data_IF_417280372155
#
_entry.id   IF_417280372155
#
_cell.length_a   1.000
_cell.length_b   1.000
_cell.length_c   1.000
_cell.angle_alpha   90.00
_cell.angle_beta   90.00
_cell.angle_gamma   90.00
#
_symmetry.space_group_name_H-M   'P 1'
#
loop_
_entity.id
_entity.type
_entity.pdbx_description
1 polymer ?
#
# COMPACT_ATOMS: atom_id res chain seq x y z
N UNK A 1 -16.48 11.32 7.07
CA UNK A 1 -16.32 11.66 8.35
C UNK A 1 -15.51 10.69 9.16
N UNK A 2 -14.13 11.77 10.17
CA UNK A 2 -13.16 10.86 10.64
C UNK A 2 -13.49 9.96 11.88
N UNK A 3 -12.98 9.05 12.16
CA UNK A 3 -13.34 8.58 13.57
C UNK A 3 -12.63 8.87 14.67
N UNK A 4 -11.47 9.65 14.32
CA UNK A 4 -10.15 10.32 15.69
C UNK A 4 -10.19 11.70 15.34
N UNK A 5 -11.80 12.06 15.35
CA UNK A 5 -11.97 13.73 15.29
C UNK A 5 -11.13 14.46 16.21
N UNK A 6 -10.42 14.49 17.43
CA UNK A 6 -9.75 15.30 18.30
C UNK A 6 -8.77 14.88 17.64
N UNK A 7 -8.02 13.70 17.44
CA UNK A 7 -6.30 13.97 16.38
C UNK A 7 -6.28 14.47 15.53
N UNK A 8 -7.37 14.66 14.80
CA UNK A 8 -7.24 15.21 13.01
C UNK A 8 -7.25 16.38 13.78
N UNK A 9 -8.33 17.13 14.77
CA UNK A 9 -8.25 19.01 15.57
C UNK A 9 -6.95 19.24 16.01
N UNK A 10 -6.50 18.29 16.99
CA UNK A 10 -5.70 18.92 17.83
C UNK A 10 -4.05 18.40 16.73
N UNK A 11 -3.78 17.93 15.33
CA UNK A 11 -3.03 18.03 14.63
C UNK A 11 -3.00 19.10 13.65
N UNK A 12 -4.00 19.08 13.05
CA UNK A 12 -4.62 20.01 12.03
C UNK A 12 -4.32 21.55 12.50
N UNK A 13 -5.02 21.66 13.95
CA UNK A 13 -5.10 23.38 13.91
C UNK A 13 -4.34 24.25 14.73
N UNK A 14 -3.58 23.78 15.15
CA UNK A 14 -2.18 24.46 15.22
C UNK A 14 -0.82 24.71 13.39
N UNK A 15 -1.71 24.33 12.82
CA UNK A 15 -0.86 24.10 11.08
C UNK A 15 -1.60 25.41 10.57
N UNK A 16 -2.83 25.77 10.89
CA UNK A 16 -3.86 26.28 10.21
C UNK A 16 -3.25 28.01 10.59
N UNK A 17 -3.03 28.72 10.16
CA UNK A 17 -3.21 30.31 10.52
C UNK A 17 -3.67 31.17 9.85
N UNK A 18 -4.64 30.85 9.09
CA UNK A 18 -5.71 31.75 8.56
C UNK A 18 -6.85 31.16 8.76
N UNK A 19 -8.18 31.99 8.99
CA UNK A 19 -9.62 30.90 9.00
C UNK A 19 -10.29 31.23 7.98
N UNK A 20 -9.63 31.97 7.04
CA UNK A 20 -10.72 32.14 5.89
C UNK A 20 -10.68 31.65 4.23
N UNK A 21 -9.56 30.36 4.58
CA UNK A 21 -9.49 29.43 3.32
C UNK A 21 -9.60 28.30 3.86
N UNK A 22 -10.86 27.58 4.08
CA UNK A 22 -10.30 26.15 4.06
C UNK A 22 -10.33 25.05 2.88
N UNK A 23 -9.06 25.65 2.44
CA UNK A 23 -8.41 24.76 0.98
C UNK A 23 -8.04 23.61 1.22
N UNK A 24 -9.58 22.37 0.83
CA UNK A 24 -9.09 21.11 1.45
C UNK A 24 -7.68 20.63 0.40
N UNK A 25 -7.23 20.93 -0.64
CA UNK A 25 -6.07 20.78 -0.98
C UNK A 25 -4.21 20.84 0.13
N UNK A 26 -4.83 21.86 1.07
CA UNK A 26 -3.75 22.43 1.71
C UNK A 26 -3.91 21.39 3.73
N UNK A 27 -5.37 21.33 3.43
CA UNK A 27 -5.99 20.55 4.79
C UNK A 27 -5.60 19.27 4.46
N UNK A 28 -5.84 18.55 3.41
CA UNK A 28 -5.34 16.94 2.71
C UNK A 28 -3.62 16.52 3.03
N UNK A 29 -2.66 18.01 2.72
CA UNK A 29 -1.16 17.97 2.51
C UNK A 29 -0.65 18.04 3.50
N UNK A 30 -0.94 19.08 4.27
CA UNK A 30 -0.83 18.74 6.18
C UNK A 30 -0.95 17.91 6.73
N UNK A 31 -2.47 17.08 6.83
CA UNK A 31 -2.64 15.98 7.24
C UNK A 31 -1.68 14.32 7.02
N UNK A 32 -0.87 14.42 5.76
CA UNK A 32 -0.16 13.90 5.10
C UNK A 32 1.46 13.59 5.64
N UNK A 33 1.79 14.98 5.79
CA UNK A 33 2.81 15.37 6.26
C UNK A 33 3.13 15.04 7.45
N UNK A 34 2.36 15.25 8.01
CA UNK A 34 2.34 14.76 9.92
C UNK A 34 2.38 13.51 10.03
N UNK A 35 1.36 12.73 9.04
CA UNK A 35 1.55 11.32 9.49
C UNK A 35 2.77 11.01 8.79
N UNK A 36 3.09 10.81 7.74
CA UNK A 36 4.34 10.59 6.88
C UNK A 36 5.80 11.02 8.24
N UNK A 37 5.89 11.79 8.40
CA UNK A 37 6.72 12.26 9.86
C UNK A 37 6.59 11.75 11.26
N UNK A 38 5.30 11.42 11.15
CA UNK A 38 5.17 10.35 12.64
C UNK A 38 5.39 9.34 12.00
N UNK A 39 4.69 8.97 11.21
CA UNK A 39 5.27 7.22 11.26
C UNK A 39 6.81 7.16 11.21
N UNK A 40 7.26 7.99 10.54
CA UNK A 40 9.13 7.67 10.24
C UNK A 40 10.13 7.61 11.66
N UNK A 41 9.30 8.84 11.85
CA UNK A 41 9.78 8.33 13.64
C UNK A 41 9.54 6.83 14.10
N UNK A 42 7.95 6.59 14.43
CA UNK A 42 7.69 5.62 14.96
C UNK A 42 8.67 4.35 14.62
N UNK A 43 8.95 4.26 13.14
CA UNK A 43 9.10 3.24 11.72
C UNK A 43 10.99 2.93 12.76
N UNK A 44 11.13 4.27 13.71
CA UNK A 44 13.00 4.12 13.99
C UNK A 44 13.11 3.22 15.46
N UNK A 45 11.50 3.43 16.26
CA UNK A 45 11.65 2.48 17.55
C UNK A 45 11.55 1.01 16.99
N UNK A 46 10.87 0.50 15.64
CA UNK A 46 10.82 -0.92 15.23
C UNK A 46 11.70 -1.07 14.88
N UNK A 47 13.22 -0.17 15.02
CA UNK A 47 14.40 -0.76 14.63
C UNK A 47 15.36 -0.90 15.36
N UNK A 48 16.63 -2.01 14.77
CA UNK A 48 17.30 -2.88 15.66
C UNK A 48 18.06 -2.10 16.99
N UNK A 49 17.68 -0.93 17.13
CA UNK A 49 18.66 -0.60 18.17
C UNK A 49 17.03 0.03 19.05
N UNK A 50 16.14 -0.20 19.02
CA UNK A 50 14.80 0.09 19.69
C UNK A 50 14.15 -0.94 20.12
N UNK A 51 13.21 -0.01 21.09
CA UNK A 51 12.84 -0.78 23.09
C UNK A 51 12.25 -2.09 22.49
N UNK A 52 11.55 -2.56 21.75
CA UNK A 52 10.68 -3.17 20.96
C UNK A 52 12.14 -4.47 21.26
N UNK A 53 13.21 -4.25 20.26
CA UNK A 53 13.84 -5.36 20.16
C UNK A 53 14.51 -6.19 21.73
N UNK A 54 14.78 -5.21 21.94
CA UNK A 54 15.69 -5.63 23.53
C UNK A 54 14.44 -6.69 24.29
N UNK A 55 13.18 -5.67 24.37
CA UNK A 55 12.19 -6.41 25.36
C UNK A 55 12.09 -7.97 24.21
N UNK A 56 12.16 -8.01 23.15
CA UNK A 56 11.96 -9.40 22.35
C UNK A 56 13.18 -10.18 22.58
N UNK A 57 14.07 -9.76 22.83
CA UNK A 57 15.42 -10.79 23.14
C UNK A 57 15.73 -11.03 24.46
N UNK A 58 14.83 -10.54 25.83
CA UNK A 58 14.89 -10.71 26.87
C UNK A 58 14.01 -11.79 26.96
N UNK A 59 12.82 -12.28 26.13
CA UNK A 59 11.59 -12.78 26.29
C UNK A 59 12.27 -14.15 25.68
N UNK A 60 13.68 -14.42 24.98
CA UNK A 60 14.26 -15.63 23.81
C UNK A 60 13.46 -16.23 23.04
N UNK A 61 12.32 -15.70 22.48
CA UNK A 61 11.36 -15.77 21.58
C UNK A 61 11.38 -15.20 20.11
N UNK A 62 12.14 -16.64 19.31
CA UNK A 62 12.51 -16.76 17.73
C UNK A 62 11.29 -15.97 17.33
N UNK A 63 10.30 -16.42 17.36
CA UNK A 63 8.82 -16.21 16.45
C UNK A 63 8.55 -14.33 16.41
N UNK A 64 9.07 -13.64 17.64
CA UNK A 64 8.62 -12.46 17.91
C UNK A 64 10.21 -11.80 17.34
N UNK A 65 10.99 -12.26 16.84
CA UNK A 65 11.81 -11.50 16.09
C UNK A 65 11.57 -11.34 14.52
N UNK A 66 10.44 -12.61 13.88
CA UNK A 66 10.87 -12.92 12.44
C UNK A 66 8.88 -11.79 12.54
N UNK A 67 8.19 -11.46 13.77
CA UNK A 67 7.23 -10.65 13.54
C UNK A 67 7.35 -9.37 13.20
N UNK A 68 9.02 -8.51 14.41
CA UNK A 68 9.36 -7.23 14.38
C UNK A 68 9.69 -7.43 12.53
N UNK A 69 10.63 -8.55 12.18
CA UNK A 69 11.01 -8.12 10.74
C UNK A 69 9.85 -7.76 9.95
N UNK A 70 8.77 -8.83 9.71
CA UNK A 70 7.57 -8.63 9.14
C UNK A 70 6.91 -7.16 9.41
N UNK A 71 6.65 -6.48 10.48
CA UNK A 71 6.32 -5.52 11.03
C UNK A 71 6.90 -4.37 10.42
N UNK A 72 8.51 -3.91 10.15
CA UNK A 72 9.86 -3.21 9.44
C UNK A 72 9.35 -2.93 8.08
N UNK A 73 9.46 -4.36 7.57
CA UNK A 73 8.75 -4.27 6.06
C UNK A 73 7.49 -3.56 5.88
N UNK A 74 6.44 -3.39 6.73
CA UNK A 74 4.86 -3.04 7.04
C UNK A 74 5.13 -1.74 7.02
N UNK A 75 5.82 -0.93 7.62
CA UNK A 75 5.81 0.28 8.22
C UNK A 75 6.57 0.67 7.33
N UNK A 76 7.37 0.42 6.55
CA UNK A 76 8.23 0.43 5.12
C UNK A 76 7.44 0.35 3.89
N UNK A 77 6.33 -0.22 3.71
CA UNK A 77 5.03 -0.17 2.64
C UNK A 77 4.11 0.77 3.00
N UNK A 78 3.39 0.95 3.99
CA UNK A 78 2.85 2.42 4.64
C UNK A 78 3.80 3.42 4.14
N UNK A 79 4.88 3.66 4.73
CA UNK A 79 5.72 5.36 4.73
C UNK A 79 5.65 5.41 3.20
N UNK A 80 6.23 4.35 2.08
CA UNK A 80 6.05 4.18 0.61
C UNK A 80 4.40 4.86 -0.03
N UNK A 81 3.63 4.03 0.72
CA UNK A 81 2.32 4.32 0.16
C UNK A 81 1.66 5.80 0.78
N UNK A 82 1.84 6.15 1.90
CA UNK A 82 2.00 7.58 2.04
C UNK A 82 2.82 8.42 1.37
N UNK A 83 3.72 8.58 0.73
CA UNK A 83 4.61 9.38 0.01
C UNK A 83 3.81 9.50 -1.39
N UNK A 84 3.69 7.90 -2.35
CA UNK A 84 2.52 8.72 -2.86
C UNK A 84 1.23 8.97 -2.85
N UNK A 85 0.67 9.04 -1.75
CA UNK A 85 -0.33 9.84 -1.72
C UNK A 85 -0.50 11.39 -1.20
N UNK A 86 1.11 11.96 -1.37
CA UNK A 86 1.44 13.51 -1.34
C UNK A 86 0.89 14.03 -2.88
N UNK A 87 0.32 15.44 -2.87
CA UNK A 87 0.08 15.70 -4.45
C UNK A 87 0.87 16.71 -4.96
N UNK A 88 1.80 16.17 -5.50
CA UNK A 88 3.10 16.91 -5.98
C UNK A 88 2.65 18.11 -7.32
N UNK A 89 1.23 18.33 -7.47
CA UNK A 89 1.03 19.67 -8.36
C UNK A 89 -0.19 20.15 -7.93
N UNK A 90 -0.21 21.62 -8.10
CA UNK A 90 -1.67 22.72 -7.92
C UNK A 90 -2.91 21.75 -8.36
N UNK A 91 -3.62 21.22 -8.12
CA UNK A 91 -5.39 20.83 -8.41
C UNK A 91 -4.97 19.02 -8.08
N UNK A 92 -3.66 18.36 -7.54
CA UNK A 92 -3.98 17.08 -7.89
C UNK A 92 -5.12 16.54 -7.54
N UNK A 93 -5.65 17.36 -6.70
CA UNK A 93 -7.12 16.63 -5.95
C UNK A 93 -8.31 16.50 -7.13
N UNK A 94 -8.38 17.45 -7.83
CA UNK A 94 -8.99 17.56 -8.79
C UNK A 94 -9.80 16.64 -9.66
N UNK A 95 -9.12 15.69 -10.19
CA UNK A 95 -9.58 14.52 -11.20
C UNK A 95 -9.75 13.23 -9.88
N UNK A 96 -10.73 12.81 -10.31
CA UNK A 96 -11.52 11.66 -10.06
C UNK A 96 -10.38 10.40 -9.51
N UNK A 97 -9.86 10.33 -10.53
CA UNK A 97 -8.99 9.35 -10.59
C UNK A 97 -7.19 8.96 -9.72
N UNK A 98 -7.00 10.63 -9.47
CA UNK A 98 -5.61 11.16 -8.45
C UNK A 98 -6.53 10.87 -6.89
N UNK A 99 -7.56 10.95 -7.21
CA UNK A 99 -8.71 11.29 -5.97
C UNK A 99 -8.88 9.12 -5.45
N UNK A 100 -8.67 8.77 -6.34
CA UNK A 100 -9.00 7.62 -6.18
C UNK A 100 -8.06 6.79 -5.44
N UNK A 101 -6.66 7.34 -6.61
CA UNK A 101 -5.29 6.72 -6.16
C UNK A 101 -4.97 7.01 -5.13
N UNK A 102 -4.75 8.18 -4.55
CA UNK A 102 -4.55 8.41 -3.02
C UNK A 102 -5.16 8.17 -1.62
N UNK A 103 -6.66 7.73 -2.13
CA UNK A 103 -7.94 6.93 -1.04
C UNK A 103 -6.96 5.47 -1.04
N UNK A 104 -6.40 4.76 -2.16
CA UNK A 104 -6.36 3.35 -2.27
C UNK A 104 -4.99 3.24 -1.72
N UNK A 105 -4.12 4.02 -1.71
CA UNK A 105 -2.67 4.36 -1.04
C UNK A 105 -2.90 4.11 0.42
N UNK A 106 -3.58 5.59 0.72
CA UNK A 106 -4.20 5.64 1.87
C UNK A 106 -4.25 4.56 3.04
N UNK A 107 -5.77 3.70 2.45
CA UNK A 107 -6.09 2.58 2.56
C UNK A 107 -5.17 1.20 2.87
N UNK A 108 -4.37 1.33 1.73
CA UNK A 108 -2.91 0.21 1.76
C UNK A 108 -2.09 0.51 2.95
N UNK A 109 -1.75 1.98 3.26
CA UNK A 109 -1.01 2.42 4.44
C UNK A 109 -1.33 1.85 5.47
N UNK A 110 -2.75 2.22 5.49
CA UNK A 110 -3.47 2.15 7.37
C UNK A 110 -3.56 0.18 7.54
N UNK A 111 -4.13 -0.49 6.07
CA UNK A 111 -3.94 -2.12 6.38
C UNK A 111 -2.39 -2.41 6.85
N UNK A 112 -1.71 -1.78 6.53
CA UNK A 112 -0.27 -2.48 6.64
C UNK A 112 0.45 -1.71 8.05
N UNK A 113 -0.01 -0.81 8.97
CA UNK A 113 -0.16 -0.65 10.05
C UNK A 113 -0.62 -1.46 10.67
N UNK A 114 -2.19 -1.67 10.36
CA UNK A 114 -2.88 -3.00 11.00
C UNK A 114 -2.02 -4.15 10.90
N UNK A 115 -1.76 -4.67 9.98
CA UNK A 115 -1.22 -6.09 9.91
C UNK A 115 0.17 -6.23 10.80
N UNK A 116 0.89 -5.22 10.88
CA UNK A 116 2.19 -5.16 11.79
C UNK A 116 1.72 -4.95 12.87
N UNK A 117 -0.09 -4.58 13.32
CA UNK A 117 -0.04 -4.69 14.63
C UNK A 117 -0.49 -6.41 15.01
N UNK A 118 -1.29 -6.79 14.22
CA UNK A 118 -1.49 -7.99 14.21
C UNK A 118 -1.11 -9.23 13.92
N UNK A 119 0.40 -9.23 13.23
CA UNK A 119 1.53 -9.75 13.92
C UNK A 119 1.73 -10.51 15.08
N UNK A 120 1.66 -9.33 15.94
CA UNK A 120 1.86 -9.56 17.58
C UNK A 120 0.85 -9.85 18.14
N UNK A 121 -0.35 -10.28 17.61
CA UNK A 121 -2.19 -10.48 18.38
C UNK A 121 -1.50 -11.10 19.32
N UNK A 122 -0.88 -12.71 19.29
CA UNK A 122 -0.23 -13.84 20.46
C UNK A 122 0.55 -13.54 21.38
N UNK A 123 1.43 -12.41 20.73
CA UNK A 123 2.80 -11.68 21.68
C UNK A 123 2.48 -11.67 23.46
N UNK A 124 3.22 -11.68 24.30
CA UNK A 124 3.06 -11.41 25.58
C UNK A 124 1.86 -9.72 25.72
N UNK A 125 1.41 -9.52 26.80
CA UNK A 125 1.03 -8.39 27.03
C UNK A 125 1.17 -7.46 26.96
N UNK A 126 3.11 -7.25 27.55
CA UNK A 126 3.61 -6.33 27.46
C UNK A 126 3.91 -5.94 25.83
N UNK A 127 4.58 -7.13 25.25
CA UNK A 127 4.79 -7.04 23.75
C UNK A 127 3.92 -6.09 23.28
N UNK A 128 2.60 -6.58 23.21
CA UNK A 128 1.68 -5.97 22.44
C UNK A 128 1.12 -4.64 22.87
N UNK A 129 1.18 -3.91 24.02
CA UNK A 129 1.26 -2.57 24.60
C UNK A 129 2.16 -1.75 23.84
N UNK A 130 3.53 -2.23 23.95
CA UNK A 130 4.65 -1.43 23.51
C UNK A 130 4.33 -0.96 21.56
N UNK A 131 3.94 -2.50 20.95
CA UNK A 131 3.46 -2.15 19.80
C UNK A 131 2.31 -1.26 19.44
N UNK A 132 1.27 -1.00 20.03
CA UNK A 132 -0.08 -0.57 19.76
C UNK A 132 0.05 1.11 20.35
N UNK A 133 0.68 0.90 21.36
CA UNK A 133 1.23 2.71 21.67
C UNK A 133 2.11 3.11 21.05
N UNK A 134 2.97 2.05 20.28
CA UNK A 134 3.97 3.18 19.21
C UNK A 134 3.20 3.53 17.48
N UNK A 135 2.11 2.79 17.63
CA UNK A 135 1.60 3.08 16.04
C UNK A 135 0.28 3.46 16.29
N UNK A 136 -0.33 3.69 17.45
CA UNK A 136 -2.05 4.42 17.80
C UNK A 136 -1.99 5.26 17.15
N UNK A 137 -0.76 6.60 17.01
CA UNK A 137 -0.89 8.09 16.31
C UNK A 137 -1.16 7.97 15.00
N UNK A 138 0.42 7.38 14.56
CA UNK A 138 0.69 6.93 13.28
C UNK A 138 -1.16 6.30 12.71
N UNK A 139 -1.58 5.49 12.84
CA UNK A 139 -2.90 4.75 12.60
C UNK A 139 -3.70 6.06 12.87
N UNK A 140 -4.08 6.56 13.77
CA UNK A 140 -4.98 7.20 13.93
C UNK A 140 -4.56 8.84 12.81
N UNK A 141 -3.59 9.21 12.55
CA UNK A 141 -2.98 10.33 11.68
C UNK A 141 -3.45 10.06 10.22
N UNK A 142 -2.79 8.31 9.68
CA UNK A 142 -3.61 8.02 8.90
C UNK A 142 -4.87 7.80 8.49
N UNK A 143 -5.34 7.43 9.34
CA UNK A 143 -7.21 7.00 9.16
C UNK A 143 -7.68 8.71 8.85
N UNK A 144 -7.11 9.86 9.83
CA UNK A 144 -7.42 11.35 9.49
C UNK A 144 -7.36 11.40 8.19
N UNK A 145 -6.33 11.10 7.30
CA UNK A 145 -6.30 11.81 5.92
C UNK A 145 -6.55 11.05 5.30
N UNK A 146 -7.38 9.88 5.48
CA UNK A 146 -8.27 8.91 4.71
C UNK A 146 -9.83 9.22 4.87
N UNK A 147 -9.80 9.86 5.84
CA UNK A 147 -11.06 10.62 6.06
C UNK A 147 -11.21 12.21 5.13
N UNK A 148 -10.25 12.50 5.37
CA UNK A 148 -10.55 13.98 4.22
C UNK A 148 -9.70 14.14 3.20
N UNK A 149 -9.50 12.88 2.23
CA UNK A 149 -9.20 12.68 0.93
C UNK A 149 -11.36 12.07 0.29
N UNK A 150 -11.91 11.88 1.62
CA UNK A 150 -13.10 10.90 1.06
C UNK A 150 -14.15 11.94 1.29
N UNK A 151 -13.95 13.01 2.51
CA UNK A 151 -14.55 13.99 2.30
C UNK A 151 -14.70 14.85 0.62
N UNK A 152 -13.13 15.31 0.44
CA UNK A 152 -13.51 16.24 -0.97
C UNK A 152 -13.67 15.41 -1.80
N UNK A 153 -13.77 13.91 -2.18
CA UNK A 153 -13.96 13.11 -3.09
C UNK A 153 -15.71 12.94 -3.08
N UNK A 154 -16.40 13.01 -1.72
CA UNK A 154 -17.63 13.03 -1.94
C UNK A 154 -18.40 14.28 -2.08
N UNK A 155 -17.84 15.19 -2.32
CA UNK A 155 -18.23 16.70 -2.46
C UNK A 155 -18.09 16.87 -3.88
N UNK A 156 -16.88 16.50 -4.65
CA UNK A 156 -16.68 16.38 -6.48
C UNK A 156 -17.56 15.28 -6.86
N UNK A 157 -18.03 14.36 -6.34
CA UNK A 157 -19.05 13.10 -6.98
C UNK A 157 -20.41 13.94 -7.17
N UNK A 158 -20.64 15.23 -6.25
CA UNK A 158 -22.17 15.93 -6.77
C UNK A 158 -21.81 16.48 -7.55
N UNK A 159 -20.40 16.86 -8.19
CA UNK A 159 -20.88 17.77 -9.90
C UNK A 159 -20.42 17.23 -10.75
N UNK A 160 -20.05 15.85 -10.81
CA UNK A 160 -20.18 15.04 -11.55
C UNK A 160 -21.27 14.46 -12.44
N UNK A 161 -20.83 14.83 -13.65
CA UNK A 161 -22.01 14.12 -14.72
C UNK A 161 -21.98 12.61 -14.47
N UNK A 162 -23.07 11.74 -14.52
CA UNK A 162 -23.19 10.30 -14.71
C UNK A 162 -21.87 9.88 -16.14
N UNK A 163 -20.32 9.83 -16.31
CA UNK A 163 -19.40 9.26 -17.26
C UNK A 163 -20.25 7.58 -17.12
N UNK A 164 -20.90 7.79 -18.39
CA UNK A 164 -22.01 6.30 -18.80
C UNK A 164 -20.11 5.58 -19.02
N UNK A 165 -19.68 4.92 -18.03
CA UNK A 165 -18.69 4.11 -18.29
C UNK A 165 -19.57 2.92 -18.83
N UNK A 166 -19.46 2.27 -19.67
CA UNK A 166 -20.34 0.89 -20.08
C UNK A 166 -19.72 0.05 -18.95
N UNK A 167 -19.95 -0.27 -18.22
CA UNK A 167 -19.02 -1.49 -17.63
C UNK A 167 -19.81 -2.97 -18.32
N UNK A 168 -19.56 -3.21 -19.27
CA UNK A 168 -19.26 -4.10 -20.23
C UNK A 168 -19.48 -5.46 -18.71
N UNK A 169 -20.91 -6.02 -18.70
CA UNK A 169 -21.62 -7.20 -17.74
C UNK A 169 -20.65 -8.49 -18.24
N UNK A 170 -19.99 -8.79 -17.10
CA UNK A 170 -18.92 -10.07 -17.28
C UNK A 170 -19.91 -11.10 -18.23
N UNK A 171 -19.31 -11.28 -19.30
CA UNK A 171 -19.99 -12.95 -19.87
C UNK A 171 -19.86 -14.08 -19.47
N UNK A 172 -19.53 -13.76 -18.46
CA UNK A 172 -19.95 -15.45 -17.18
C UNK A 172 -19.53 -14.96 -15.73
N UNK A 173 -19.99 -15.98 -15.02
CA UNK A 173 -19.73 -16.06 -13.70
C UNK A 173 -18.45 -16.36 -13.52
N UNK A 174 -17.41 -16.92 -14.15
CA UNK A 174 -16.13 -16.95 -13.78
C UNK A 174 -14.84 -15.78 -13.86
N UNK A 175 -15.21 -14.47 -14.76
CA UNK A 175 -14.78 -14.00 -15.45
C UNK A 175 -14.64 -12.34 -14.22
N UNK A 176 -13.22 -12.41 -14.17
CA UNK A 176 -12.57 -11.42 -12.77
C UNK A 176 -13.01 -10.16 -12.91
N UNK A 177 -13.96 -9.49 -12.32
CA UNK A 177 -14.35 -7.63 -12.81
C UNK A 177 -13.45 -6.92 -12.32
N UNK A 178 -12.40 -7.32 -11.28
CA UNK A 178 -11.06 -6.59 -11.23
C UNK A 178 -9.52 -6.28 -12.33
N UNK A 179 -10.08 -7.44 -13.23
CA UNK A 179 -9.10 -7.19 -14.45
C UNK A 179 -9.59 -6.43 -15.42
N UNK A 180 -9.23 -5.53 -16.16
CA UNK A 180 -9.44 -4.86 -17.39
C UNK A 180 -10.02 -5.57 -18.30
N UNK A 181 -11.03 -5.17 -19.44
CA UNK A 181 -11.23 -5.73 -20.47
C UNK A 181 -9.98 -5.66 -21.02
N UNK A 182 -8.92 -5.71 -21.37
CA UNK A 182 -7.63 -5.99 -22.20
C UNK A 182 -7.19 -7.02 -21.61
N UNK A 183 -6.68 -7.20 -20.03
CA UNK A 183 -6.01 -7.92 -19.71
C UNK A 183 -6.99 -9.31 -19.50
N UNK A 184 -8.59 -9.37 -19.54
CA UNK A 184 -9.92 -10.28 -19.95
C UNK A 184 -9.44 -10.89 -21.14
N UNK A 185 -8.90 -10.18 -22.59
CA UNK A 185 -8.41 -10.71 -23.32
C UNK A 185 -7.31 -11.63 -23.63
N UNK A 186 -6.57 -11.36 -22.66
CA UNK A 186 -5.64 -12.77 -22.70
C UNK A 186 -5.98 -13.65 -22.75
N UNK A 187 -6.93 -14.04 -21.40
CA UNK A 187 -7.47 -15.05 -20.85
C UNK A 187 -8.19 -15.62 -21.77
N UNK A 188 -8.79 -14.84 -22.98
CA UNK A 188 -10.07 -15.66 -23.83
C UNK A 188 -9.11 -15.77 -25.07
N UNK A 189 -8.44 -15.25 -25.57
CA UNK A 189 -7.67 -15.08 -26.98
C UNK A 189 -6.10 -16.02 -27.08
N UNK A 190 -6.18 -17.62 -26.91
CA UNK A 190 -5.36 -18.38 -26.63
C UNK A 190 -4.68 -18.26 -28.50
N UNK A 191 -5.61 -17.56 -29.49
CA UNK A 191 -4.71 -17.15 -30.82
C UNK A 191 -3.68 -16.24 -31.16
N UNK A 192 -3.68 -15.79 -30.05
CA UNK A 192 -2.31 -13.95 -30.05
C UNK A 192 -1.26 -14.81 -29.93
N UNK A 193 -0.01 -14.97 -30.50
CA UNK A 193 0.80 -14.92 -30.03
C UNK A 193 1.26 -13.91 -28.70
N UNK A 194 1.01 -14.41 -27.50
CA UNK A 194 2.13 -13.86 -26.37
C UNK A 194 3.59 -14.10 -26.65
N UNK A 195 3.90 -12.79 -26.77
CA UNK A 195 5.60 -12.83 -27.13
C UNK A 195 5.85 -12.71 -25.57
N UNK A 196 6.81 -13.48 -24.82
CA UNK A 196 6.95 -13.86 -23.56
C UNK A 196 8.14 -13.09 -23.51
N UNK A 197 8.69 -11.55 -22.15
CA UNK A 197 9.97 -10.91 -22.51
C UNK A 197 11.20 -11.64 -21.50
N UNK A 198 10.84 -13.10 -20.91
CA UNK A 198 11.64 -14.03 -20.27
C UNK A 198 10.53 -15.63 -20.06
N UNK A 199 11.41 -16.14 -20.70
CA UNK A 199 10.48 -18.02 -20.26
C UNK A 199 11.32 -19.01 -19.12
N UNK A 200 11.01 -19.23 -18.33
CA UNK A 200 11.02 -20.02 -17.17
C UNK A 200 10.73 -21.39 -17.41
N UNK A 201 11.86 -22.45 -17.51
CA UNK A 201 11.95 -23.69 -17.65
C UNK A 201 12.65 -24.21 -16.83
N UNK A 202 11.97 -25.55 -15.79
CA UNK A 202 13.02 -26.31 -14.86
C UNK A 202 13.86 -27.28 -16.22
N UNK A 203 14.01 -27.40 -17.36
CA UNK A 203 14.26 -28.23 -17.60
C UNK A 203 15.84 -27.80 -18.73
N UNK A 204 16.18 -26.43 -18.25
CA UNK A 204 17.08 -25.73 -18.82
C UNK A 204 16.93 -25.10 -20.56
N UNK A 205 15.28 -25.59 -20.66
CA UNK A 205 15.42 -24.85 -21.87
C UNK A 205 14.57 -23.66 -22.63
N UNK A 206 14.45 -22.87 -21.42
CA UNK A 206 14.18 -21.36 -21.20
C UNK A 206 15.35 -20.36 -20.75
N UNK A 207 14.87 -18.92 -20.47
CA UNK A 207 16.20 -18.33 -20.16
C UNK A 207 16.59 -18.34 -18.36
N UNK A 208 15.58 -19.42 -17.84
CA UNK A 208 15.99 -19.08 -16.56
C UNK A 208 15.52 -20.44 -15.84
N UNK A 209 15.79 -21.38 -15.11
CA UNK A 209 15.30 -22.09 -14.78
C UNK A 209 14.55 -22.55 -13.47
N UNK A 210 14.73 -21.14 -12.77
CA UNK A 210 13.96 -20.93 -11.38
C UNK A 210 12.63 -19.66 -11.42
N UNK A 211 12.09 -20.11 -11.03
CA UNK A 211 10.27 -18.61 -10.68
C UNK A 211 11.23 -17.08 -10.13
N UNK A 212 11.98 -17.85 -9.44
CA UNK A 212 12.70 -16.72 -8.26
C UNK A 212 13.65 -16.10 -9.44
N UNK A 213 14.57 -16.38 -10.06
CA UNK A 213 15.41 -15.68 -11.31
C UNK A 213 14.79 -14.81 -12.16
N UNK A 214 13.61 -15.51 -12.24
CA UNK A 214 13.03 -14.79 -13.54
C UNK A 214 12.20 -13.40 -13.20
N UNK A 215 12.04 -13.69 -11.35
CA UNK A 215 11.53 -12.32 -11.07
C UNK A 215 12.54 -11.21 -10.39
N UNK A 216 13.55 -11.87 -10.68
CA UNK A 216 14.74 -10.63 -9.97
C UNK A 216 15.01 -10.17 -11.03
N UNK A 217 15.19 -10.48 -12.38
CA UNK A 217 15.10 -9.75 -13.80
C UNK A 217 13.93 -8.75 -14.33
N UNK A 218 13.16 -8.88 -13.50
CA UNK A 218 11.94 -8.08 -14.04
C UNK A 218 12.10 -6.34 -13.53
N UNK A 219 12.12 -5.39 -14.67
CA UNK A 219 12.85 -3.93 -14.45
C UNK A 219 11.53 -3.44 -13.18
N UNK A 220 12.36 -3.01 -11.92
CA UNK A 220 11.75 -2.65 -11.00
C UNK A 220 11.36 -1.04 -12.13
N UNK A 221 9.87 -0.79 -10.88
CA UNK A 221 9.60 0.47 -11.65
C UNK A 221 8.92 0.68 -13.46
N UNK A 222 8.40 -0.31 -13.69
CA UNK A 222 8.45 -0.98 -15.15
C UNK A 222 6.92 0.19 -15.41
N UNK A 223 6.75 1.37 -16.66
CA UNK A 223 5.22 1.52 -16.85
C UNK A 223 4.79 0.86 -17.70
N UNK A 224 5.40 -0.57 -18.53
CA UNK A 224 5.40 -1.69 -19.30
C UNK A 224 4.97 -3.16 -18.79
N UNK A 225 4.16 -3.63 -19.22
CA UNK A 225 3.93 -4.85 -18.78
C UNK A 225 5.55 -5.84 -18.78
N UNK A 226 5.35 -6.43 -17.91
CA UNK A 226 6.62 -7.26 -18.38
C UNK A 226 6.34 -9.10 -18.11
N UNK A 227 6.53 -9.76 -19.59
CA UNK A 227 5.44 -11.06 -19.49
C UNK A 227 6.38 -12.00 -19.45
N UNK A 228 6.22 -12.88 -17.67
CA UNK A 228 7.12 -14.14 -17.65
C UNK A 228 6.29 -15.36 -18.12
N UNK A 229 6.51 -16.36 -19.06
CA UNK A 229 6.35 -17.61 -19.60
C UNK A 229 6.81 -18.81 -18.82
N UNK A 230 5.99 -19.25 -17.59
CA UNK A 230 6.39 -20.21 -16.86
C UNK A 230 5.87 -21.62 -18.01
N UNK A 231 7.08 -22.45 -18.35
CA UNK A 231 6.55 -23.89 -18.77
C UNK A 231 6.18 -24.68 -17.96
N UNK A 232 5.41 -26.01 -18.48
CA UNK A 232 4.93 -27.03 -17.61
C UNK A 232 6.05 -27.19 -17.03
N UNK A 233 5.98 -27.35 -15.77
CA UNK A 233 7.01 -28.08 -14.73
C UNK A 233 6.72 -27.79 -13.11
N UNK A 234 7.26 -28.93 -12.56
CA UNK A 234 7.21 -28.43 -10.66
C UNK A 234 8.10 -27.70 -10.27
N UNK A 235 8.41 -26.53 -9.70
CA UNK A 235 8.88 -25.50 -9.27
C UNK A 235 8.80 -25.52 -7.29
N UNK A 236 10.35 -26.17 -7.03
CA UNK A 236 9.75 -26.15 -5.12
C UNK A 236 10.66 -24.92 -4.71
N UNK A 237 9.99 -23.48 -4.84
CA UNK A 237 10.37 -21.93 -4.58
C UNK A 237 9.87 -21.69 -3.33
N UNK A 238 10.91 -20.99 -2.68
CA UNK A 238 9.97 -19.74 -1.98
C UNK A 238 10.37 -18.34 -2.85
N UNK A 239 9.36 -17.97 -3.53
CA UNK A 239 9.23 -16.65 -4.12
C UNK A 239 8.80 -15.31 -3.33
N UNK A 240 9.68 -14.33 -3.30
CA UNK A 240 9.14 -13.34 -3.24
C UNK A 240 8.86 -12.02 -4.09
N UNK A 241 7.70 -11.87 -4.04
CA UNK A 241 7.60 -10.83 -5.14
C UNK A 241 7.85 -9.27 -4.22
N UNK A 242 8.82 -8.57 -4.65
CA UNK A 242 8.90 -7.00 -4.09
C UNK A 242 8.15 -6.27 -4.30
N UNK A 243 7.37 -5.69 -3.32
CA UNK A 243 6.23 -4.49 -3.77
C UNK A 243 7.39 -3.15 -4.46
N UNK A 244 6.75 -2.87 -6.10
CA UNK A 244 6.96 -1.69 -6.73
C UNK A 244 7.56 -0.77 -5.68
N UNK A 245 9.08 -0.01 -5.81
CA UNK A 245 9.32 1.03 -5.34
C UNK A 245 9.15 2.06 -6.57
N UNK A 246 7.81 2.29 -6.92
CA UNK A 246 7.42 3.18 -7.86
C UNK A 246 8.05 4.77 -7.69
N UNK A 247 8.54 5.32 -8.28
CA UNK A 247 8.62 6.73 -8.29
C UNK A 247 7.78 7.48 -8.85
#
# INVERSE_FOLDING_TARGET
MTLYPRTCYNTLSPLIHSKNDYDPQLLYTLSLQVSIHELSRVSKNFSEKGILVRTIEDLHENILLSALEGCQEFLSLALYNLNLSLPTSAGALTTHENRTNFRTWLSAAWADLQTCMDGFEYAPDEVRKIVSANLDNSTKLVGTSLAIISMIDGHMSQHEKPSTVATSKPSSDWEPTWLSPQDRMLLHDLKRVIIPDIVVAADGSGDYETIKEAIEAVPENSDRRFIIHVKKGVYYENVRIGGTNGM
#
